data_IF_757741800875
#
_entry.id   IF_757741800875
#
_cell.length_a   1.000
_cell.length_b   1.000
_cell.length_c   1.000
_cell.angle_alpha   90.00
_cell.angle_beta   90.00
_cell.angle_gamma   90.00
#
_symmetry.space_group_name_H-M   'P 1'
#
loop_
_entity.id
_entity.type
_entity.pdbx_description
1 polymer ?
#
# COMPACT_ATOMS: atom_id res chain seq x y z
N UNK A 1 7.75 -13.86 67.57
CA UNK A 1 7.38 -13.31 66.56
C UNK A 1 7.25 -13.03 65.39
N UNK A 2 8.27 -12.52 64.98
CA UNK A 2 9.23 -11.97 63.56
C UNK A 2 8.99 -13.14 62.50
N UNK A 3 9.57 -14.39 62.51
CA UNK A 3 9.59 -15.16 61.52
C UNK A 3 8.57 -15.63 60.56
N UNK A 4 7.07 -15.74 61.21
CA UNK A 4 5.82 -15.65 60.86
C UNK A 4 5.73 -14.99 59.52
N UNK A 5 5.68 -13.62 59.93
CA UNK A 5 5.51 -12.19 59.21
C UNK A 5 6.63 -12.33 58.07
N UNK A 6 7.50 -12.44 57.66
CA UNK A 6 8.58 -12.37 56.66
C UNK A 6 8.12 -13.66 55.86
N UNK A 7 7.71 -15.03 56.11
CA UNK A 7 7.31 -16.04 55.06
C UNK A 7 5.82 -15.66 54.28
N UNK A 8 5.26 -14.63 55.09
CA UNK A 8 3.94 -14.44 54.52
C UNK A 8 3.91 -13.23 53.66
N UNK A 9 4.80 -12.27 53.50
CA UNK A 9 5.66 -10.93 52.61
C UNK A 9 6.19 -12.04 51.60
N UNK A 10 7.21 -12.98 51.68
CA UNK A 10 7.81 -13.69 50.82
C UNK A 10 6.62 -14.52 49.78
N UNK A 11 5.83 -15.19 50.53
CA UNK A 11 4.91 -15.92 49.81
C UNK A 11 3.95 -14.87 48.97
N UNK A 12 3.64 -13.72 49.15
CA UNK A 12 2.89 -12.67 48.34
C UNK A 12 3.39 -12.04 47.23
N UNK A 13 4.80 -12.01 47.28
CA UNK A 13 5.59 -11.49 46.67
C UNK A 13 5.61 -12.72 45.11
N UNK A 14 5.43 -13.79 45.74
CA UNK A 14 5.97 -15.33 44.98
C UNK A 14 4.23 -15.48 44.06
N UNK A 15 3.69 -15.37 44.98
CA UNK A 15 2.05 -15.22 44.16
C UNK A 15 1.60 -13.90 43.32
N UNK A 16 2.03 -12.61 43.51
CA UNK A 16 2.10 -11.94 42.48
C UNK A 16 2.69 -12.03 41.29
N UNK A 17 4.36 -12.16 41.58
CA UNK A 17 4.87 -12.45 40.53
C UNK A 17 4.24 -13.66 39.65
N UNK A 18 3.44 -14.61 40.01
CA UNK A 18 2.71 -15.54 39.16
C UNK A 18 1.77 -15.14 38.45
N UNK A 19 1.40 -14.32 39.17
CA UNK A 19 0.02 -13.59 38.03
C UNK A 19 0.16 -12.74 37.17
N UNK A 20 1.12 -11.82 37.22
CA UNK A 20 1.57 -11.25 36.42
C UNK A 20 2.01 -12.10 34.90
N UNK A 21 2.60 -13.14 35.17
CA UNK A 21 3.56 -14.18 34.31
C UNK A 21 2.24 -14.66 33.00
N UNK A 22 1.00 -14.54 33.88
CA UNK A 22 -0.08 -15.02 32.99
C UNK A 22 -0.90 -14.03 31.61
N UNK A 23 -0.38 -12.49 31.62
CA UNK A 23 -0.64 -11.47 30.63
C UNK A 23 -0.36 -12.22 29.16
N UNK A 24 0.81 -12.81 29.14
CA UNK A 24 0.84 -13.22 27.53
C UNK A 24 0.08 -13.86 26.59
N UNK A 25 -1.11 -12.75 26.12
CA UNK A 25 -1.83 -13.44 24.73
C UNK A 25 -0.95 -13.56 24.54
N UNK A 26 -1.20 -15.24 23.78
CA UNK A 26 -0.75 -16.31 23.26
C UNK A 26 -1.31 -15.64 21.80
N UNK A 27 -0.67 -15.00 20.58
CA UNK A 27 -1.03 -14.51 19.67
C UNK A 27 -1.93 -16.23 19.04
N UNK A 28 -3.14 -15.76 18.37
CA UNK A 28 -3.83 -17.16 17.88
C UNK A 28 -2.87 -17.05 16.44
N UNK A 29 -2.86 -18.72 16.30
CA UNK A 29 -2.05 -18.68 14.84
C UNK A 29 -3.61 -18.99 14.27
N UNK A 30 -3.80 -18.20 13.10
CA UNK A 30 -4.76 -18.89 11.81
C UNK A 30 -4.91 -19.87 11.67
N UNK A 31 -5.64 -20.72 11.98
CA UNK A 31 -6.03 -21.83 11.39
C UNK A 31 -6.35 -22.10 9.83
N UNK A 32 -6.53 -21.09 8.92
CA UNK A 32 -6.04 -21.01 7.93
C UNK A 32 -5.24 -20.41 6.71
N UNK A 33 -4.14 -20.05 7.63
CA UNK A 33 -3.09 -19.71 7.33
C UNK A 33 -2.46 -21.21 6.46
N UNK A 34 -1.62 -20.67 4.97
CA UNK A 34 -1.22 -20.86 3.83
C UNK A 34 0.08 -20.33 3.60
N UNK A 35 0.93 -20.57 4.82
CA UNK A 35 2.48 -20.59 4.34
C UNK A 35 3.40 -20.07 2.92
N UNK A 36 2.92 -21.24 2.26
CA UNK A 36 3.56 -21.07 0.63
C UNK A 36 2.26 -19.68 -0.27
N UNK A 37 1.69 -19.71 -0.14
CA UNK A 37 0.74 -18.56 -0.47
C UNK A 37 1.33 -17.32 0.19
N UNK A 38 1.09 -17.08 1.07
CA UNK A 38 2.17 -15.94 2.10
C UNK A 38 3.70 -15.50 1.57
N UNK A 39 4.29 -16.69 1.32
CA UNK A 39 5.79 -16.42 1.08
C UNK A 39 5.76 -16.15 -0.62
N UNK A 40 4.89 -15.97 -1.20
CA UNK A 40 4.18 -16.06 -2.59
C UNK A 40 4.09 -14.51 -3.18
N UNK A 41 3.17 -14.46 -2.12
CA UNK A 41 3.26 -12.88 -2.56
C UNK A 41 3.65 -11.67 -1.28
N UNK A 42 5.16 -12.25 -0.51
CA UNK A 42 5.73 -11.63 0.16
C UNK A 42 5.27 -10.85 1.37
N UNK A 43 4.16 -11.82 1.79
CA UNK A 43 3.09 -11.20 3.05
C UNK A 43 3.95 -11.42 4.45
N UNK A 44 4.31 -10.58 5.52
CA UNK A 44 4.62 -10.72 6.30
C UNK A 44 3.76 -11.49 7.64
N UNK A 45 4.12 -11.53 8.63
CA UNK A 45 3.24 -12.25 9.99
C UNK A 45 1.73 -11.82 10.13
N UNK A 46 1.56 -10.85 9.79
CA UNK A 46 0.06 -10.11 9.25
C UNK A 46 -0.41 -9.89 7.96
N UNK A 47 0.14 -10.66 7.22
CA UNK A 47 -0.24 -10.78 5.74
C UNK A 47 -0.47 -9.72 5.03
N UNK A 48 0.68 -8.86 5.06
CA UNK A 48 0.70 -7.44 5.11
C UNK A 48 2.17 -7.44 4.08
N UNK A 49 2.18 -6.37 3.47
CA UNK A 49 3.66 -5.50 2.95
C UNK A 49 3.59 -4.35 2.99
N UNK A 50 4.54 -3.72 2.12
CA UNK A 50 4.57 -2.24 1.94
C UNK A 50 4.92 -2.09 0.29
N UNK A 51 4.15 -0.67 0.09
CA UNK A 51 3.87 -0.39 -1.13
C UNK A 51 4.29 1.60 -1.01
N UNK A 52 4.08 1.88 -2.84
CA UNK A 52 3.91 3.27 -2.46
C UNK A 52 2.75 3.56 -3.18
N UNK A 53 2.00 4.89 -1.87
CA UNK A 53 0.61 5.11 -2.47
C UNK A 53 0.72 6.64 -2.75
N UNK A 54 0.52 6.76 -4.07
CA UNK A 54 0.66 8.51 -5.33
C UNK A 54 -0.77 8.86 -5.21
N UNK A 55 -0.49 10.04 -4.67
CA UNK A 55 -1.98 11.55 -5.16
C UNK A 55 -1.69 11.92 -6.31
N UNK A 56 -2.43 11.99 -7.71
CA UNK A 56 -1.96 12.75 -8.35
C UNK A 56 -2.85 13.95 -8.67
N UNK A 57 -2.16 14.96 -8.20
CA UNK A 57 -2.73 16.55 -8.65
C UNK A 57 -2.95 17.12 -9.56
N UNK A 58 -3.56 18.16 -9.80
CA UNK A 58 -3.55 19.36 -10.89
C UNK A 58 -2.16 19.88 -10.85
N UNK A 59 -1.35 20.02 -11.71
CA UNK A 59 0.12 20.30 -12.05
C UNK A 59 -0.07 21.35 -12.32
N UNK A 60 1.61 22.59 -12.28
CA UNK A 60 1.87 23.91 -12.49
C UNK A 60 1.90 23.83 -14.12
N UNK A 61 1.61 23.37 -14.99
CA UNK A 61 1.60 23.37 -16.19
C UNK A 61 -0.05 23.75 -16.70
N UNK A 62 -0.07 25.51 -17.22
CA UNK A 62 -1.41 26.20 -17.42
C UNK A 62 -1.49 26.09 -19.01
N UNK A 63 -0.86 25.18 -20.09
CA UNK A 63 -0.84 25.52 -21.31
C UNK A 63 -2.45 25.33 -21.63
N UNK A 64 -2.44 25.20 -22.67
CA UNK A 64 -4.47 25.46 -23.53
C UNK A 64 -4.26 25.13 -24.15
N UNK A 65 -2.50 24.41 -24.96
CA UNK A 65 -2.56 23.34 -25.88
C UNK A 65 -3.23 21.82 -26.37
N UNK A 66 -4.27 21.72 -26.70
CA UNK A 66 -5.06 21.00 -26.60
C UNK A 66 -4.61 19.67 -27.08
N UNK A 67 -3.77 19.89 -28.05
CA UNK A 67 -3.07 18.89 -29.04
C UNK A 67 -2.05 18.19 -28.01
N UNK A 68 -1.05 19.11 -27.26
CA UNK A 68 -0.56 18.52 -26.37
C UNK A 68 -1.33 17.77 -25.43
N UNK A 69 -2.02 18.43 -24.85
CA UNK A 69 -2.61 17.93 -23.57
C UNK A 69 -3.33 16.44 -23.99
N UNK A 70 -4.09 16.21 -25.26
CA UNK A 70 -4.57 14.92 -25.37
C UNK A 70 -3.30 14.02 -25.48
N UNK A 71 -2.28 14.28 -26.48
CA UNK A 71 -1.24 13.45 -26.09
C UNK A 71 -0.21 13.05 -25.06
N UNK A 72 -0.33 14.04 -24.38
CA UNK A 72 -0.01 13.84 -22.87
C UNK A 72 -0.55 12.35 -22.00
N UNK A 73 -1.97 13.58 -22.05
CA UNK A 73 -2.97 11.77 -21.33
C UNK A 73 -3.32 10.41 -22.11
N UNK A 74 -3.01 10.53 -23.17
CA UNK A 74 -2.91 9.65 -24.10
C UNK A 74 -1.72 8.53 -23.71
N UNK A 75 -0.29 9.15 -23.59
CA UNK A 75 0.90 8.48 -22.75
C UNK A 75 0.82 8.48 -21.25
N UNK A 76 -0.21 8.86 -20.85
CA UNK A 76 -0.22 8.35 -19.23
C UNK A 76 -1.51 7.51 -19.29
N UNK A 77 -2.26 6.94 -20.06
CA UNK A 77 -2.74 5.55 -20.04
C UNK A 77 -2.20 4.56 -20.62
N UNK A 78 -1.30 4.61 -21.73
CA UNK A 78 -0.68 3.49 -22.33
C UNK A 78 0.65 3.32 -21.18
N UNK A 79 1.47 4.15 -20.36
CA UNK A 79 2.29 4.14 -19.55
C UNK A 79 1.77 3.19 -18.30
N UNK A 80 0.57 3.97 -17.83
CA UNK A 80 -0.15 2.79 -16.81
C UNK A 80 -0.81 1.40 -17.21
N UNK A 81 -1.05 1.31 -18.53
CA UNK A 81 -1.22 -0.04 -19.16
C UNK A 81 0.62 -1.40 -18.90
N UNK A 82 1.21 -0.35 -19.53
CA UNK A 82 2.52 -0.74 -18.67
C UNK A 82 2.95 -1.23 -17.80
N UNK A 83 2.81 -0.61 -17.01
CA UNK A 83 3.43 -0.77 -15.55
C UNK A 83 2.47 -1.68 -14.82
N UNK A 84 1.06 -1.89 -15.35
CA UNK A 84 0.40 -3.18 -14.92
C UNK A 84 0.97 -3.72 -15.07
N UNK A 85 1.32 -3.87 -16.82
CA UNK A 85 2.02 -5.72 -17.30
C UNK A 85 3.26 -5.63 -17.16
N UNK A 86 4.20 -4.90 -16.36
CA UNK A 86 5.81 -5.30 -15.43
C UNK A 86 5.34 -5.76 -13.89
N UNK A 87 3.88 -5.51 -13.65
CA UNK A 87 3.69 -5.64 -12.08
C UNK A 87 4.22 -4.71 -10.96
N UNK A 88 4.15 -3.72 -11.62
CA UNK A 88 4.63 -2.32 -10.70
C UNK A 88 3.70 -1.67 -10.56
N UNK A 89 2.95 -0.97 -10.66
CA UNK A 89 1.71 -0.73 -10.59
C UNK A 89 0.01 -1.61 -10.44
N UNK A 90 -0.17 -1.80 -9.41
CA UNK A 90 -1.12 -2.22 -8.99
C UNK A 90 -2.90 -1.55 -9.06
N UNK A 91 -2.93 -0.57 -8.56
CA UNK A 91 -4.30 0.82 -8.20
C UNK A 91 -3.84 1.22 -9.15
N UNK A 92 -4.98 1.92 -10.14
CA UNK A 92 -4.92 3.52 -10.79
C UNK A 92 -6.52 3.80 -10.52
N UNK A 93 -7.02 4.88 -10.83
CA UNK A 93 -7.92 5.52 -11.15
C UNK A 93 -8.23 7.16 -10.47
N UNK A 94 -9.05 7.77 -11.26
CA UNK A 94 -9.54 9.10 -11.31
C UNK A 94 -9.96 9.13 -9.91
N UNK A 95 -9.92 10.12 -9.07
CA UNK A 95 -11.05 10.79 -8.19
C UNK A 95 -12.16 11.80 -9.09
N UNK A 96 -12.80 11.74 -8.26
CA UNK A 96 -14.09 12.68 -8.52
C UNK A 96 -13.53 13.96 -8.54
N UNK A 97 -14.12 14.93 -8.98
CA UNK A 97 -14.16 16.55 -8.53
C UNK A 97 -14.29 16.88 -7.05
N UNK A 98 -13.31 17.66 -6.46
CA UNK A 98 -12.90 17.86 -5.12
C UNK A 98 -12.09 19.67 -5.23
N UNK A 99 -12.07 19.85 -3.72
CA UNK A 99 -11.21 21.22 -3.46
C UNK A 99 -9.71 21.10 -3.43
N UNK A 100 -9.41 19.67 -3.24
CA UNK A 100 -7.97 19.76 -3.03
C UNK A 100 -7.18 19.48 -4.69
N UNK A 101 -8.00 19.48 -5.39
CA UNK A 101 -7.70 19.64 -6.86
C UNK A 101 -6.90 18.32 -7.10
N UNK A 102 -7.44 17.07 -6.09
CA UNK A 102 -6.89 15.39 -6.53
C UNK A 102 -6.86 14.81 -7.81
N UNK A 103 -6.74 14.58 -8.74
CA UNK A 103 -6.78 13.92 -9.78
C UNK A 103 -7.35 12.38 -10.03
N UNK A 104 -6.47 11.67 -9.13
CA UNK A 104 -6.62 9.93 -9.27
C UNK A 104 -5.16 9.59 -7.90
N UNK A 105 -5.44 8.35 -8.32
CA UNK A 105 -4.44 7.58 -7.39
C UNK A 105 -3.33 6.38 -7.84
N UNK A 106 -2.34 6.53 -7.41
CA UNK A 106 -1.56 4.97 -7.93
C UNK A 106 -1.34 3.78 -6.77
N UNK A 107 -1.15 3.00 -6.73
CA UNK A 107 -0.63 1.96 -5.63
C UNK A 107 0.56 1.34 -6.32
N UNK A 108 1.85 1.61 -5.92
CA UNK A 108 2.85 0.99 -6.37
C UNK A 108 3.31 -0.17 -6.14
N UNK A 109 3.52 -1.30 -6.36
CA UNK A 109 4.27 -2.73 -6.04
C UNK A 109 5.71 -2.32 -5.84
N UNK A 110 6.35 -1.51 -5.37
CA UNK A 110 7.51 -1.34 -4.91
C UNK A 110 7.97 -0.81 -3.52
N UNK A 111 8.94 -1.02 -2.56
CA UNK A 111 8.83 -0.31 -1.46
C UNK A 111 9.83 0.48 -1.24
N UNK A 112 9.89 1.61 -2.04
CA UNK A 112 10.71 2.53 -1.64
C UNK A 112 10.12 3.77 -2.43
N UNK A 113 10.29 5.31 -2.01
CA UNK A 113 9.48 6.23 -2.74
C UNK A 113 10.52 6.29 -3.45
N UNK A 114 11.81 6.40 -3.66
CA UNK A 114 12.66 6.81 -4.42
C UNK A 114 12.31 5.62 -5.86
N UNK A 115 12.14 4.73 -5.69
CA UNK A 115 11.99 3.21 -6.97
C UNK A 115 10.42 3.93 -7.04
N UNK A 116 8.95 4.08 -6.66
CA UNK A 116 8.19 4.84 -6.96
C UNK A 116 8.40 6.01 -8.02
N UNK A 117 9.33 6.73 -7.38
CA UNK A 117 9.36 8.32 -8.19
C UNK A 117 10.26 8.00 -9.45
N UNK A 118 10.86 7.09 -9.48
CA UNK A 118 11.26 6.86 -11.29
C UNK A 118 10.37 6.37 -12.36
N UNK A 119 9.47 5.70 -11.86
CA UNK A 119 8.43 4.84 -12.36
C UNK A 119 7.05 6.58 -12.83
N UNK A 120 7.09 6.84 -11.50
CA UNK A 120 6.22 8.36 -11.82
C UNK A 120 6.43 9.21 -12.56
N UNK A 121 8.06 9.23 -13.17
CA UNK A 121 8.29 10.51 -14.09
C UNK A 121 8.90 9.48 -15.32
N UNK A 122 8.34 8.17 -15.11
CA UNK A 122 7.89 7.82 -16.93
C UNK A 122 6.52 8.44 -17.42
N UNK A 123 5.93 8.81 -16.72
CA UNK A 123 4.66 9.51 -17.20
C UNK A 123 4.60 10.48 -18.01
N UNK A 124 3.99 10.72 -18.78
CA UNK A 124 3.66 12.02 -19.75
C UNK A 124 3.05 13.24 -19.18
N UNK A 125 2.22 12.88 -18.48
CA UNK A 125 1.16 13.83 -17.87
C UNK A 125 1.91 14.53 -16.77
N UNK A 126 2.72 13.43 -15.86
CA UNK A 126 3.79 14.30 -14.50
C UNK A 126 4.81 14.66 -15.49
N UNK A 127 5.87 14.41 -16.34
CA UNK A 127 6.45 14.63 -16.66
C UNK A 127 6.55 16.38 -17.21
N UNK A 128 5.58 16.63 -18.17
CA UNK A 128 4.93 17.65 -18.34
C UNK A 128 4.60 18.57 -17.23
N UNK A 129 4.64 18.46 -16.06
CA UNK A 129 4.16 18.79 -14.69
C UNK A 129 2.51 19.18 -15.48
N UNK A 130 1.49 18.13 -16.37
CA UNK A 130 0.13 18.70 -16.13
C UNK A 130 -0.18 18.10 -14.87
N UNK A 131 0.16 17.01 -14.48
CA UNK A 131 -0.03 16.64 -13.12
C UNK A 131 1.15 16.44 -12.42
N UNK A 132 1.17 16.29 -11.06
CA UNK A 132 2.11 16.19 -10.00
C UNK A 132 2.08 15.42 -8.93
N UNK A 133 2.58 14.67 -8.21
CA UNK A 133 2.91 13.37 -7.50
C UNK A 133 2.87 13.89 -5.88
N UNK A 134 2.16 13.26 -5.45
CA UNK A 134 2.92 13.29 -3.69
C UNK A 134 2.76 11.97 -3.50
N UNK A 135 4.04 11.62 -3.03
CA UNK A 135 4.37 9.68 -2.54
C UNK A 135 4.03 9.75 -1.46
N UNK A 136 3.63 8.55 -0.58
CA UNK A 136 3.72 7.97 0.73
C UNK A 136 3.81 6.55 0.79
N UNK A 137 4.53 5.85 1.76
CA UNK A 137 5.18 5.02 2.15
C UNK A 137 3.38 3.95 2.62
N UNK A 138 2.87 3.08 1.99
CA UNK A 138 1.76 2.54 2.55
C UNK A 138 2.20 1.14 2.74
N UNK A 139 1.36 0.76 4.18
CA UNK A 139 1.88 -0.60 4.18
C UNK A 139 0.02 -0.95 4.32
N UNK A 140 0.13 -2.19 3.50
CA UNK A 140 -1.29 -2.81 3.25
C UNK A 140 -1.39 -4.44 2.51
N UNK A 141 -2.37 -4.83 2.26
CA UNK A 141 -2.48 -6.48 2.36
C UNK A 141 -1.72 -7.03 1.29
N UNK A 142 -0.72 -7.76 1.47
CA UNK A 142 -0.25 -8.61 0.76
C UNK A 142 -0.78 -8.99 -0.25
N UNK A 143 -2.04 -9.61 -0.54
CA UNK A 143 -3.27 -9.97 -1.40
C UNK A 143 -3.80 -9.05 -2.30
N UNK A 144 -3.13 -7.93 -1.98
CA UNK A 144 -3.41 -6.91 -3.11
C UNK A 144 -3.29 -7.12 -4.73
N UNK A 145 -2.80 -7.12 -5.04
CA UNK A 145 -2.48 -7.63 -6.85
C UNK A 145 -3.18 -8.81 -7.10
N UNK A 146 -3.54 -9.52 -5.94
CA UNK A 146 -4.61 -11.09 -6.58
C UNK A 146 -5.86 -10.45 -7.23
N UNK A 147 -6.53 -8.97 -7.12
CA UNK A 147 -7.62 -8.67 -7.89
C UNK A 147 -7.67 -8.78 -9.67
N UNK A 148 -6.48 -8.27 -9.80
CA UNK A 148 -5.63 -7.97 -11.11
C UNK A 148 -5.85 -9.21 -12.08
N UNK A 149 -6.11 -9.70 -11.95
CA UNK A 149 -6.53 -11.06 -12.75
C UNK A 149 -7.87 -11.17 -13.33
N UNK A 150 -8.55 -11.26 -11.85
CA UNK A 150 -9.89 -10.61 -12.23
C UNK A 150 -10.61 -9.40 -13.07
N UNK A 151 -9.53 -8.08 -12.60
CA UNK A 151 -10.15 -7.14 -13.25
C UNK A 151 -9.59 -6.96 -14.79
N UNK A 152 -9.01 -8.22 -15.51
CA UNK A 152 -8.70 -7.72 -16.84
C UNK A 152 -10.15 -8.92 -17.10
N UNK A 153 -10.68 -9.47 -16.68
CA UNK A 153 -11.70 -10.84 -16.92
C UNK A 153 -13.24 -9.89 -17.20
N UNK A 154 -13.14 -8.61 -16.24
CA UNK A 154 -14.92 -7.94 -16.14
C UNK A 154 -14.92 -6.65 -16.97
N UNK A 155 -13.82 -6.15 -17.61
CA UNK A 155 -14.13 -4.90 -18.26
C UNK A 155 -14.43 -5.85 -19.68
N UNK A 156 -15.44 -4.73 -20.16
CA UNK A 156 -15.87 -5.10 -21.65
C UNK A 156 -15.42 -4.54 -22.51
N UNK A 157 -14.55 -3.58 -22.41
CA UNK A 157 -13.72 -2.78 -23.35
C UNK A 157 -12.08 -3.15 -23.26
N UNK A 158 -11.42 -3.21 -23.66
CA UNK A 158 -9.49 -2.68 -23.27
C UNK A 158 -9.67 -1.28 -23.11
N UNK A 159 -8.91 -1.04 -21.73
CA UNK A 159 -7.91 0.44 -21.67
C UNK A 159 -6.63 0.28 -22.77
N UNK A 160 -7.07 1.11 -23.82
CA UNK A 160 -5.80 1.23 -25.14
C UNK A 160 -4.67 3.04 -24.48
#
# INVERSE_FOLDING_TARGET
HNTKRGNMRFLLLIVSFFVFAQLTSAQTVNPDYDSTLAKKLGADDYGMKSYVFVILKTGSNTTTDKAFIDSCFSGHMANIVRLVNEGKLIVAGPLGKNDNTYRGIFIFNVNTIEEARKLVETDPAVNSKLLEADLYNWYGSAALPEYLETALKIGKYKIN
#
